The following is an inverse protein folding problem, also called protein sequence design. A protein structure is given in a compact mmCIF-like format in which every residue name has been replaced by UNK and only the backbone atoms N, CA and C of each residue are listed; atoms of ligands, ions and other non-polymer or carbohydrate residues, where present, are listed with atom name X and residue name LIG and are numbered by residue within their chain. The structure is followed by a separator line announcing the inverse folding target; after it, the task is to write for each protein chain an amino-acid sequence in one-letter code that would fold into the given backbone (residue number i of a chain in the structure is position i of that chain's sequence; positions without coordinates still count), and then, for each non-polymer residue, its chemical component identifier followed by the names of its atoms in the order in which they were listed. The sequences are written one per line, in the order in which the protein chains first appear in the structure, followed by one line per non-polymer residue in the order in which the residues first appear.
data_IF_107165256973
#
_entry.id   IF_107165256973
#
_cell.length_a   1.000
_cell.length_b   1.000
_cell.length_c   1.000
_cell.angle_alpha   90.00
_cell.angle_beta   90.00
_cell.angle_gamma   90.00
#
_symmetry.space_group_name_H-M   'P 1'
#
loop_
_entity.id
_entity.type
_entity.pdbx_description
1 polymer ?
#
# COMPACT_ATOMS: atom_id res chain seq x y z
N UNK A 1 -19.43 -11.05 -20.25
CA UNK A 1 -18.38 -11.99 -19.46
C UNK A 1 -17.92 -11.73 -18.25
N UNK A 2 -19.03 -11.16 -17.05
CA UNK A 2 -17.93 -10.23 -15.73
C UNK A 2 -17.54 -11.49 -15.42
N UNK A 3 -15.91 -10.55 -15.26
CA UNK A 3 -14.90 -11.56 -14.26
C UNK A 3 -15.40 -11.92 -12.76
N UNK A 4 -15.41 -12.93 -12.45
CA UNK A 4 -16.04 -13.37 -11.15
C UNK A 4 -14.53 -13.31 -10.38
N UNK A 5 -14.55 -12.30 -9.81
CA UNK A 5 -13.19 -12.08 -9.27
C UNK A 5 -13.16 -12.75 -7.65
N UNK A 6 -13.05 -14.09 -7.64
CA UNK A 6 -13.06 -15.22 -6.58
C UNK A 6 -12.09 -14.84 -5.31
N UNK A 7 -11.30 -14.11 -5.62
CA UNK A 7 -10.23 -13.12 -4.53
C UNK A 7 -10.65 -12.12 -3.87
N UNK A 8 -11.01 -11.82 -2.76
CA UNK A 8 -11.41 -10.73 -2.07
C UNK A 8 -9.78 -9.89 -1.51
N UNK A 9 -8.72 -10.28 -2.06
CA UNK A 9 -7.30 -9.63 -1.67
C UNK A 9 -6.38 -9.66 -2.81
N UNK A 10 -6.54 -9.20 -4.36
CA UNK A 10 -6.21 -9.18 -5.09
C UNK A 10 -5.28 -7.95 -5.53
N UNK A 11 -5.34 -6.69 -4.18
CA UNK A 11 -5.26 -5.30 -4.82
C UNK A 11 -4.45 -5.04 -3.75
N UNK A 12 -2.91 -4.72 -4.01
CA UNK A 12 -2.11 -4.56 -3.32
C UNK A 12 -1.68 -2.96 -3.47
N UNK A 13 -2.43 -1.86 -3.05
CA UNK A 13 -1.93 -0.16 -2.97
C UNK A 13 -0.64 0.23 -2.54
N UNK A 14 0.09 0.81 -3.44
CA UNK A 14 1.35 1.58 -3.46
C UNK A 14 1.29 3.07 -3.49
N UNK A 15 1.83 3.78 -2.34
CA UNK A 15 1.58 4.85 -2.76
C UNK A 15 3.47 5.69 -1.84
N UNK A 16 3.76 6.01 -3.31
CA UNK A 16 5.45 6.38 -2.89
C UNK A 16 5.34 7.98 -2.26
N UNK A 17 6.34 7.80 -1.58
CA UNK A 17 6.98 9.62 -0.98
C UNK A 17 8.26 9.80 -1.13
N UNK A 18 8.70 10.65 -1.60
CA UNK A 18 10.08 10.92 -1.74
C UNK A 18 10.50 12.32 -0.93
N UNK A 19 9.80 12.63 0.15
CA UNK A 19 10.21 13.43 1.29
C UNK A 19 10.10 12.58 2.71
N UNK A 20 10.75 13.05 3.22
CA UNK A 20 10.45 12.77 5.12
C UNK A 20 9.22 13.01 5.58
N UNK A 21 8.80 14.02 5.41
CA UNK A 21 7.38 14.12 6.06
C UNK A 21 6.26 13.78 4.54
N UNK A 22 5.61 13.43 4.81
CA UNK A 22 4.34 13.23 3.86
C UNK A 22 3.02 12.57 4.87
N UNK A 23 1.63 12.75 4.72
CA UNK A 23 0.49 12.08 4.90
C UNK A 23 0.14 10.94 4.13
N UNK A 24 -0.42 9.83 4.71
CA UNK A 24 -1.28 8.76 3.93
C UNK A 24 -2.44 8.96 3.49
N UNK A 25 -3.27 10.40 3.88
CA UNK A 25 -4.76 10.74 3.64
C UNK A 25 -5.16 9.75 2.39
N UNK A 26 -4.52 9.73 1.38
CA UNK A 26 -5.16 9.16 0.40
C UNK A 26 -5.02 7.87 -0.17
N UNK A 27 -3.74 7.20 0.08
CA UNK A 27 -4.20 5.89 0.64
C UNK A 27 -4.88 5.72 1.98
N UNK A 28 -4.96 5.45 3.14
CA UNK A 28 -6.36 5.98 3.78
C UNK A 28 -7.35 5.83 3.13
N UNK A 29 -7.85 7.10 2.55
CA UNK A 29 -9.02 7.03 1.42
C UNK A 29 -9.53 5.95 0.51
N UNK A 30 -8.27 5.46 -0.07
CA UNK A 30 -8.27 4.39 -0.95
C UNK A 30 -8.58 3.49 -0.44
N UNK A 31 -7.79 3.12 0.65
CA UNK A 31 -8.29 1.65 1.61
C UNK A 31 -9.51 1.80 1.98
N UNK A 32 -9.88 2.54 2.87
CA UNK A 32 -11.67 2.71 3.27
C UNK A 32 -12.72 2.51 2.07
N UNK A 33 -12.58 2.63 1.00
CA UNK A 33 -13.03 2.81 -0.24
C UNK A 33 -13.16 1.33 -0.84
N UNK A 34 -12.08 0.65 -1.04
CA UNK A 34 -11.89 -0.55 -1.54
C UNK A 34 -11.79 -1.95 -0.86
N UNK A 35 -12.07 -1.71 0.85
CA UNK A 35 -11.48 -2.62 1.93
C UNK A 35 -11.53 -4.29 1.87
N UNK A 36 -12.87 -4.68 0.97
CA UNK A 36 -12.97 -5.81 0.92
C UNK A 36 -12.44 -6.37 -0.33
N UNK A 37 -11.13 -5.94 -1.05
CA UNK A 37 -10.38 -6.05 -2.12
C UNK A 37 -9.38 -5.88 -1.95
N UNK A 38 -8.69 -5.94 -0.97
CA UNK A 38 -7.53 -4.99 -0.90
C UNK A 38 -6.58 -6.14 0.06
N UNK A 39 -5.17 -6.23 -0.17
CA UNK A 39 -4.32 -6.91 0.16
C UNK A 39 -3.50 -5.95 1.22
N UNK A 40 -2.67 -5.99 1.62
CA UNK A 40 -1.31 -5.59 2.17
C UNK A 40 -1.14 -4.01 1.32
N UNK A 41 -1.13 -2.63 1.93
CA UNK A 41 -1.08 -1.87 1.46
C UNK A 41 0.56 -1.49 1.65
N UNK A 42 1.16 -1.18 0.66
CA UNK A 42 2.99 -0.54 0.72
C UNK A 42 2.92 1.12 0.57
N UNK A 43 3.71 1.99 1.31
CA UNK A 43 4.47 2.85 1.21
C UNK A 43 5.80 3.14 0.73
N UNK A 44 6.47 3.39 0.35
CA UNK A 44 7.80 3.44 -0.37
C UNK A 44 8.26 5.10 -0.37
N UNK A 45 9.44 4.73 0.84
CA UNK A 45 9.55 6.16 1.67
C UNK A 45 11.38 5.81 1.62
N UNK A 46 12.10 7.09 1.90
CA UNK A 46 13.04 7.34 2.20
C UNK A 46 13.44 6.87 3.57
N UNK A 47 13.10 6.68 4.78
CA UNK A 47 13.33 6.10 5.86
C UNK A 47 13.62 4.23 6.09
N UNK A 48 13.76 4.01 7.06
CA UNK A 48 14.32 2.71 7.40
C UNK A 48 12.61 1.77 7.04
N UNK A 49 12.51 0.36 6.92
CA UNK A 49 11.59 -0.25 7.14
C UNK A 49 10.55 -0.52 8.17
N UNK A 50 9.08 0.21 8.07
CA UNK A 50 8.33 -0.21 9.75
C UNK A 50 7.13 -0.91 9.03
N UNK A 51 6.32 -1.25 9.96
CA UNK A 51 4.82 -1.72 10.02
C UNK A 51 4.43 -0.36 10.98
N UNK A 52 2.96 0.39 10.11
CA UNK A 52 2.24 0.56 10.69
C UNK A 52 1.04 0.14 11.06
N UNK A 53 0.39 0.16 11.70
CA UNK A 53 -1.19 -1.20 11.06
C UNK A 53 -1.29 -1.77 10.84
N UNK A 54 -1.73 -1.92 9.41
CA UNK A 54 -1.44 -2.79 8.54
C UNK A 54 -0.80 -2.50 6.93
N UNK A 55 -0.35 -1.57 7.44
CA UNK A 55 0.78 -0.62 5.56
C UNK A 55 2.09 -1.04 6.38
N UNK A 56 2.55 -1.87 5.18
CA UNK A 56 4.43 -1.63 4.94
C UNK A 56 4.81 -0.54 4.70
N UNK A 57 5.98 0.03 5.01
CA UNK A 57 6.39 1.37 4.49
C UNK A 57 7.89 0.62 4.00
N UNK A 58 8.57 0.42 2.95
CA UNK A 58 9.27 0.20 2.56
C UNK A 58 10.52 1.08 2.22
N UNK A 59 11.52 0.61 2.45
CA UNK A 59 12.82 2.03 1.93
C UNK A 59 12.81 1.89 0.44
N UNK A 60 13.00 3.08 -0.20
CA UNK A 60 13.11 3.08 -1.35
C UNK A 60 14.39 1.95 -1.92
N UNK A 61 15.59 1.43 -1.32
CA UNK A 61 16.26 0.42 -1.76
C UNK A 61 15.91 -0.57 -2.01
N UNK A 62 14.79 -0.87 -1.42
CA UNK A 62 13.98 -2.19 -1.27
C UNK A 62 12.74 -2.54 -2.15
N UNK A 63 12.45 -1.36 -2.70
CA UNK A 63 11.02 -1.56 -4.09
C UNK A 63 11.70 -2.83 -4.91
N UNK A 64 12.74 -3.52 -5.16
CA UNK A 64 12.90 -4.19 -6.04
C UNK A 64 12.52 -5.56 -5.47
N UNK A 65 12.04 -5.88 -4.33
CA UNK A 65 11.77 -6.94 -3.80
C UNK A 65 10.21 -7.21 -3.05
N UNK A 66 9.60 -6.44 -3.80
CA UNK A 66 8.06 -6.55 -4.14
C UNK A 66 7.73 -7.43 -5.28
#
# INVERSE_FOLDING_TARGET
MEANITSRHNICPVEVKSTQRYTTSSLNKFCRKFDTYLHTPYIIHSGDLKVEGNTLFIPLYMTPLL
#
